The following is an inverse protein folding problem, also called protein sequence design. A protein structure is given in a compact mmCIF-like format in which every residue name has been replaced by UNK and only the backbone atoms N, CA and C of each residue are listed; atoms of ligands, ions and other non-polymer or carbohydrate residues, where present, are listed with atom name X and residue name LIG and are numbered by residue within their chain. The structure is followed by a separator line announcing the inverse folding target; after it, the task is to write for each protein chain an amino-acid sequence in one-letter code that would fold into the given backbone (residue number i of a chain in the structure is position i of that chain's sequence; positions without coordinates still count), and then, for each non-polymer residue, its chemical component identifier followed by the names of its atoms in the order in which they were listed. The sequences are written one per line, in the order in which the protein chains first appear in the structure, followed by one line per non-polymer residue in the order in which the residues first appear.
data_IF_247550758705
#
_entry.id   IF_247550758705
#
_cell.length_a   1.000
_cell.length_b   1.000
_cell.length_c   1.000
_cell.angle_alpha   90.00
_cell.angle_beta   90.00
_cell.angle_gamma   90.00
#
_symmetry.space_group_name_H-M   'P 1'
#
loop_
_entity.id
_entity.type
_entity.pdbx_description
1 polymer ?
#
# COMPACT_ATOMS: atom_id res chain seq x y z
N UNK A 1 31.75 12.32 21.64
CA UNK A 1 30.48 10.88 21.54
C UNK A 1 29.82 11.50 20.37
N UNK A 2 29.88 11.22 18.87
CA UNK A 2 29.37 11.56 17.81
C UNK A 2 28.35 10.42 18.11
N UNK A 3 26.65 11.31 18.08
CA UNK A 3 25.52 10.64 18.15
C UNK A 3 25.29 10.18 16.68
N UNK A 4 25.07 9.09 16.82
CA UNK A 4 25.02 8.13 16.16
C UNK A 4 22.79 8.00 15.73
N UNK A 5 22.58 9.37 14.83
CA UNK A 5 21.41 9.78 14.29
C UNK A 5 21.69 8.86 13.02
N UNK A 6 20.62 7.54 12.76
CA UNK A 6 20.66 7.00 11.85
C UNK A 6 19.29 6.48 12.25
N UNK A 7 18.02 7.45 11.80
CA UNK A 7 16.74 6.73 11.40
C UNK A 7 16.55 6.41 10.27
N UNK A 8 16.11 5.03 10.72
CA UNK A 8 16.21 4.07 8.79
C UNK A 8 15.72 4.87 8.62
N UNK A 9 15.49 4.26 6.95
CA UNK A 9 14.89 4.96 6.07
C UNK A 9 13.53 4.74 6.62
N UNK A 10 12.54 6.12 6.26
CA UNK A 10 11.35 5.69 6.41
C UNK A 10 10.72 5.10 5.05
N UNK A 11 10.57 3.86 5.28
CA UNK A 11 10.32 2.66 4.01
C UNK A 11 8.76 2.69 3.68
N UNK A 12 7.86 3.73 4.22
CA UNK A 12 6.74 4.64 3.49
C UNK A 12 7.04 5.76 2.33
N UNK A 13 7.58 6.33 2.73
CA UNK A 13 8.04 7.16 1.55
C UNK A 13 8.97 6.55 0.69
N UNK A 14 9.20 5.28 0.09
CA UNK A 14 9.80 4.62 -1.16
C UNK A 14 8.59 3.72 -1.71
N UNK A 15 7.40 3.46 -0.74
CA UNK A 15 6.35 2.81 -1.30
C UNK A 15 5.40 3.70 -2.09
N UNK A 16 5.22 5.26 -2.03
CA UNK A 16 4.83 6.08 -2.81
C UNK A 16 5.44 6.13 -4.27
N UNK A 17 6.58 6.14 -3.68
CA UNK A 17 7.45 6.97 -5.01
C UNK A 17 7.31 5.90 -6.52
N UNK A 18 6.93 4.56 -6.04
CA UNK A 18 6.31 3.76 -6.85
C UNK A 18 5.06 3.84 -7.64
N UNK A 19 4.29 4.78 -6.88
CA UNK A 19 3.12 4.78 -7.42
C UNK A 19 2.55 5.45 -8.56
N UNK A 20 2.16 5.49 -9.68
CA UNK A 20 1.75 6.04 -10.80
C UNK A 20 0.25 6.90 -10.46
N UNK A 21 -0.37 7.87 -11.15
CA UNK A 21 -1.47 8.58 -10.96
C UNK A 21 -2.76 7.25 -11.31
N UNK A 22 -2.17 6.55 -12.07
CA UNK A 22 -3.29 5.60 -12.96
C UNK A 22 -3.77 4.52 -11.59
N UNK A 23 -2.32 3.79 -10.81
CA UNK A 23 -2.57 3.51 -9.80
C UNK A 23 -3.00 3.63 -8.15
N UNK A 24 -2.96 5.32 -8.42
CA UNK A 24 -3.65 5.89 -7.15
C UNK A 24 -5.14 6.06 -7.58
N UNK A 25 -5.59 6.05 -8.66
CA UNK A 25 -6.88 6.02 -9.17
C UNK A 25 -7.66 4.10 -8.16
N UNK A 26 -6.80 3.66 -8.62
CA UNK A 26 -6.76 1.79 -7.97
C UNK A 26 -7.36 1.86 -6.44
N UNK A 27 -6.06 2.52 -6.32
CA UNK A 27 -5.86 2.82 -4.75
C UNK A 27 -7.03 3.77 -4.15
N UNK A 28 -7.30 4.93 -4.38
CA UNK A 28 -8.44 5.22 -3.99
C UNK A 28 -9.91 4.35 -4.35
N UNK A 29 -10.35 3.58 -5.35
CA UNK A 29 -11.21 2.54 -5.18
C UNK A 29 -11.47 1.49 -4.22
N UNK A 30 -9.72 1.22 -3.94
CA UNK A 30 -10.22 -0.07 -2.91
C UNK A 30 -10.20 0.59 -1.48
N UNK A 31 -9.33 2.42 -1.66
CA UNK A 31 -9.98 2.57 0.22
C UNK A 31 -11.22 3.10 0.36
N UNK A 32 -11.98 3.26 -1.20
CA UNK A 32 -13.56 3.19 -0.67
C UNK A 32 -14.39 2.18 0.27
N UNK A 33 -14.03 1.27 -0.05
CA UNK A 33 -14.00 0.03 0.70
C UNK A 33 -13.63 -0.24 2.38
N UNK A 34 -13.68 0.88 2.97
CA UNK A 34 -12.78 0.60 4.13
C UNK A 34 -11.91 0.10 4.25
N UNK A 35 -10.82 0.27 3.11
CA UNK A 35 -9.22 -0.53 3.40
C UNK A 35 -8.25 1.49 3.69
N UNK A 36 -7.20 1.25 4.37
CA UNK A 36 -6.11 2.04 4.59
C UNK A 36 -5.24 2.19 3.48
N UNK A 37 -4.80 3.53 3.14
CA UNK A 37 -4.03 3.88 1.71
C UNK A 37 -2.82 3.27 2.04
N UNK A 38 -2.10 2.98 3.59
CA UNK A 38 -0.47 2.02 3.07
C UNK A 38 -1.47 0.32 3.18
N UNK A 39 -2.40 -0.10 3.44
CA UNK A 39 -2.12 -1.87 3.12
C UNK A 39 -3.10 -1.62 2.01
N UNK A 40 -3.53 -0.85 1.31
CA UNK A 40 -3.92 -0.97 -0.02
C UNK A 40 -2.80 -0.84 -1.35
N UNK A 41 -1.47 0.20 -0.56
CA UNK A 41 -0.10 0.36 -1.26
C UNK A 41 0.03 -0.81 -1.09
N UNK A 42 0.61 -1.52 -0.21
CA UNK A 42 1.16 -2.30 0.12
C UNK A 42 0.74 -3.66 -0.44
N UNK A 43 -0.43 -3.96 -0.39
CA UNK A 43 -1.48 -5.08 -0.87
C UNK A 43 -1.04 -4.95 -2.70
N UNK A 44 -0.88 -3.52 -3.23
CA UNK A 44 -1.02 -3.66 -4.72
C UNK A 44 0.56 -3.80 -4.93
N UNK A 45 1.87 -3.18 -4.09
CA UNK A 45 2.53 -3.30 -4.57
C UNK A 45 3.39 -4.77 -4.37
N UNK A 46 2.37 -5.50 -3.65
CA UNK A 46 2.74 -7.03 -3.17
C UNK A 46 2.36 -7.67 -4.54
N UNK A 47 0.76 -7.46 -5.34
CA UNK A 47 0.09 -8.07 -6.55
C UNK A 47 0.86 -7.73 -7.68
N UNK A 48 2.02 -6.79 -7.72
CA UNK A 48 2.73 -6.71 -8.71
C UNK A 48 1.77 -5.59 -9.65
N UNK A 49 0.64 -4.85 -8.92
CA UNK A 49 0.21 -3.48 -9.22
C UNK A 49 -0.90 -3.91 -10.34
N UNK A 50 -1.63 -5.71 -9.45
CA UNK A 50 -2.83 -5.42 -10.69
C UNK A 50 -4.05 -5.30 -9.30
N UNK A 51 -4.58 -4.51 -10.32
CA UNK A 51 -6.20 -4.41 -9.49
C UNK A 51 -7.05 -5.28 -8.86
N UNK A 52 -7.16 -6.32 -9.84
CA UNK A 52 -7.97 -7.65 -9.64
C UNK A 52 -7.32 -7.88 -8.60
N UNK A 53 -6.11 -8.54 -8.51
CA UNK A 53 -5.76 -9.29 -7.64
C UNK A 53 -5.60 -8.57 -5.80
N UNK A 54 -5.20 -7.50 -5.98
CA UNK A 54 -5.15 -6.63 -4.95
C UNK A 54 -6.51 -6.27 -4.48
N UNK A 55 -7.42 -6.49 -5.58
CA UNK A 55 -9.28 -6.41 -4.71
C UNK A 55 -9.69 -7.67 -3.94
N UNK A 56 -9.09 -8.55 -4.66
CA UNK A 56 -9.37 -9.95 -3.82
C UNK A 56 -8.49 -10.30 -2.57
N UNK A 57 -7.36 -10.06 -2.91
CA UNK A 57 -6.55 -10.05 -1.42
C UNK A 57 -6.65 -9.25 -0.57
N UNK A 58 -7.22 -7.98 -0.42
CA UNK A 58 -7.76 -7.13 0.34
C UNK A 58 -9.21 -7.56 0.66
N UNK A 59 -10.30 -8.05 0.43
CA UNK A 59 -11.40 -8.65 0.76
C UNK A 59 -10.92 -9.88 1.32
N UNK A 60 -10.50 -10.80 1.03
CA UNK A 60 -10.33 -11.83 1.21
C UNK A 60 -9.78 -11.86 3.01
N UNK A 61 -9.18 -10.58 3.34
CA UNK A 61 -8.14 -10.42 4.74
C UNK A 61 -9.38 -9.92 5.27
N UNK A 62 -10.26 -9.76 4.73
CA UNK A 62 -11.65 -8.49 5.72
C UNK A 62 -12.81 -9.34 6.13
N UNK A 63 -12.59 -10.86 5.87
CA UNK A 63 -13.78 -11.65 5.66
C UNK A 63 -13.62 -12.50 6.90
N UNK A 64 -12.75 -12.26 8.21
CA UNK A 64 -12.93 -12.99 9.69
C UNK A 64 -14.01 -12.47 10.22
N UNK A 65 -15.42 -12.95 9.74
CA UNK A 65 -16.44 -13.11 10.84
C UNK A 65 -16.65 -14.58 10.86
#
# INVERSE_FOLDING_TARGET
MQVGEEGGPDNTLVQYDKITPEDEDVIKRLMSLDFEREKVVSAYLACDKNENTTAEFLLQGVDDE
#
